data_IF_435013198355
#
_entry.id   IF_435013198355
#
_cell.length_a   1.000
_cell.length_b   1.000
_cell.length_c   1.000
_cell.angle_alpha   90.00
_cell.angle_beta   90.00
_cell.angle_gamma   90.00
#
_symmetry.space_group_name_H-M   'P 1'
#
loop_
_entity.id
_entity.type
_entity.pdbx_description
1 polymer ?
#
# COMPACT_ATOMS: atom_id res chain seq x y z
N UNK A 1 21.27 -11.42 -2.50
CA UNK A 1 19.51 -11.50 -2.19
C UNK A 1 19.07 -10.65 -1.28
N UNK A 2 18.61 -9.90 -1.94
CA UNK A 2 17.79 -8.90 -0.91
C UNK A 2 16.41 -9.68 -0.25
N UNK A 3 16.09 -9.83 0.57
CA UNK A 3 14.94 -10.37 1.17
C UNK A 3 13.32 -9.61 0.67
N UNK A 4 12.52 -10.71 0.15
CA UNK A 4 11.19 -9.74 -0.26
C UNK A 4 11.04 -8.83 0.72
N UNK A 5 10.61 -9.57 2.21
CA UNK A 5 10.07 -8.93 3.50
C UNK A 5 10.89 -7.35 3.48
N UNK A 6 12.57 -6.99 3.02
CA UNK A 6 13.39 -6.26 3.29
C UNK A 6 13.67 -5.56 2.20
N UNK A 7 12.53 -5.81 0.85
CA UNK A 7 12.50 -5.38 -0.72
C UNK A 7 11.10 -4.29 -0.20
N UNK A 8 9.98 -5.26 0.30
CA UNK A 8 8.93 -4.15 0.42
C UNK A 8 8.73 -3.12 1.88
N UNK A 9 9.82 -3.91 2.23
CA UNK A 9 10.27 -3.07 3.94
C UNK A 9 11.00 -1.63 3.52
N UNK A 10 11.81 -1.77 2.25
CA UNK A 10 12.73 -0.89 1.98
C UNK A 10 11.92 0.25 0.68
N UNK A 11 10.95 -0.45 0.38
CA UNK A 11 10.12 0.15 -0.55
C UNK A 11 8.72 0.55 -0.01
N UNK A 12 8.43 0.65 1.54
CA UNK A 12 7.99 0.98 2.07
C UNK A 12 8.63 2.03 3.19
N UNK A 13 9.84 2.66 3.36
CA UNK A 13 10.44 2.80 3.79
C UNK A 13 10.22 3.64 5.14
N UNK A 14 9.48 3.14 6.23
CA UNK A 14 9.43 3.66 7.47
C UNK A 14 10.33 4.02 7.85
N UNK A 15 10.51 5.49 8.41
CA UNK A 15 11.39 5.86 8.93
C UNK A 15 10.42 5.99 10.50
N UNK A 16 11.99 6.19 11.64
CA UNK A 16 12.18 5.04 12.59
C UNK A 16 11.19 5.12 13.88
N UNK A 17 10.94 3.98 14.02
CA UNK A 17 10.15 4.02 15.69
C UNK A 17 11.42 3.09 16.44
N UNK A 18 12.18 3.50 17.15
CA UNK A 18 12.42 2.67 18.33
C UNK A 18 12.05 1.71 19.53
N UNK A 19 11.41 0.82 18.71
CA UNK A 19 10.74 0.12 20.14
C UNK A 19 11.74 -0.80 20.91
N UNK A 20 12.92 -0.36 21.15
CA UNK A 20 13.65 -0.50 22.24
C UNK A 20 14.45 0.26 23.06
N UNK A 21 13.96 1.54 22.75
CA UNK A 21 14.71 2.72 23.59
C UNK A 21 13.87 3.77 24.11
N UNK A 22 13.90 4.44 25.27
CA UNK A 22 12.99 5.09 25.33
C UNK A 22 13.77 6.85 24.41
N UNK A 23 12.52 7.16 24.14
CA UNK A 23 12.75 8.19 23.61
C UNK A 23 13.48 9.47 23.83
N UNK A 24 14.73 9.87 23.48
CA UNK A 24 15.69 10.89 23.71
C UNK A 24 15.63 12.15 23.39
N UNK A 25 14.76 13.34 23.33
CA UNK A 25 14.66 14.35 22.20
C UNK A 25 15.96 15.05 22.51
N UNK A 26 17.18 14.32 22.21
CA UNK A 26 18.43 14.82 22.01
C UNK A 26 19.57 14.03 20.81
N UNK A 27 18.33 12.86 20.30
CA UNK A 27 19.00 12.06 19.34
C UNK A 27 19.31 12.79 18.09
N UNK A 28 20.52 13.12 18.21
CA UNK A 28 20.71 13.44 16.65
C UNK A 28 21.18 12.74 15.35
N UNK A 29 21.05 11.71 16.06
CA UNK A 29 21.86 10.34 15.09
C UNK A 29 21.37 8.94 15.33
N UNK A 30 20.29 8.64 15.33
CA UNK A 30 19.91 7.22 14.67
C UNK A 30 18.27 7.35 14.45
N UNK A 31 18.17 7.54 13.32
CA UNK A 31 17.21 7.32 12.35
C UNK A 31 17.11 6.07 12.48
N UNK A 32 15.99 5.21 13.03
CA UNK A 32 16.09 3.80 12.67
C UNK A 32 14.70 3.57 12.55
N UNK A 33 15.57 2.97 10.87
CA UNK A 33 14.31 2.32 10.01
C UNK A 33 13.71 1.24 10.18
N UNK A 34 12.22 1.23 10.47
CA UNK A 34 11.44 0.12 10.68
C UNK A 34 11.00 -0.56 9.64
N UNK A 35 11.05 -1.90 9.05
CA UNK A 35 10.63 -2.50 8.13
C UNK A 35 9.24 -2.29 8.29
N UNK A 36 8.36 -2.99 7.04
CA UNK A 36 6.80 -3.21 7.33
C UNK A 36 6.78 -4.51 7.85
N UNK A 37 7.24 -5.54 7.66
CA UNK A 37 7.16 -6.46 9.09
C UNK A 37 6.84 -5.68 10.38
N UNK A 38 8.18 -5.06 11.14
CA UNK A 38 8.25 -4.65 12.43
C UNK A 38 7.05 -3.69 12.38
N UNK A 39 7.16 -2.69 11.86
CA UNK A 39 5.90 -1.98 11.78
C UNK A 39 4.62 -2.87 12.06
N UNK A 40 4.24 -3.57 11.45
CA UNK A 40 3.37 -4.56 11.21
C UNK A 40 2.70 -5.14 12.43
N UNK A 41 4.10 -5.61 13.00
CA UNK A 41 3.75 -6.37 14.50
C UNK A 41 3.89 -5.51 15.70
N UNK A 42 4.36 -4.18 15.41
CA UNK A 42 4.26 -3.18 16.13
C UNK A 42 2.67 -2.96 16.08
N UNK A 43 2.09 -2.38 15.06
CA UNK A 43 0.80 -1.81 14.89
C UNK A 43 -0.01 -3.00 15.72
N UNK A 44 -0.43 -3.85 15.35
CA UNK A 44 -0.58 -5.32 16.16
C UNK A 44 -0.70 -5.26 17.66
N UNK A 45 0.59 -5.37 18.29
CA UNK A 45 0.30 -5.33 19.72
C UNK A 45 -0.02 -4.01 20.05
N UNK A 46 -0.32 -3.11 19.07
CA UNK A 46 -0.90 -1.89 19.91
C UNK A 46 -2.27 -1.84 19.54
N UNK A 47 -2.84 -2.75 19.05
CA UNK A 47 -4.50 -2.87 18.58
C UNK A 47 -5.11 -3.29 19.57
N UNK A 48 -6.32 -3.05 19.55
CA UNK A 48 -7.43 -3.26 20.75
C UNK A 48 -7.49 -4.80 19.74
N UNK A 49 -7.93 -5.90 20.55
CA UNK A 49 -7.80 -7.11 20.20
C UNK A 49 -9.03 -7.74 19.77
N UNK A 50 -10.24 -7.25 19.59
CA UNK A 50 -11.61 -7.61 18.64
C UNK A 50 -11.03 -7.08 17.52
N UNK A 51 -10.33 -5.98 17.26
CA UNK A 51 -9.83 -5.58 15.47
C UNK A 51 -8.88 -6.74 15.53
N UNK A 52 -7.70 -7.19 16.19
CA UNK A 52 -6.71 -8.05 16.11
C UNK A 52 -7.62 -9.59 15.47
N UNK A 53 -8.34 -9.91 16.15
CA UNK A 53 -9.04 -11.39 15.68
C UNK A 53 -9.44 -11.00 14.86
N UNK A 54 -10.09 -9.99 14.33
CA UNK A 54 -11.09 -9.76 12.79
C UNK A 54 -9.85 -9.88 11.31
N UNK A 55 -8.82 -9.17 11.85
CA UNK A 55 -7.43 -9.13 10.95
C UNK A 55 -7.02 -10.79 10.93
N UNK A 56 -7.24 -11.50 11.78
CA UNK A 56 -6.90 -12.46 11.68
C UNK A 56 -7.40 -13.63 11.41
N UNK A 57 -8.84 -13.40 11.55
CA UNK A 57 -9.48 -14.47 10.62
C UNK A 57 -10.22 -13.89 9.33
N UNK A 58 -9.79 -12.83 8.58
CA UNK A 58 -10.07 -12.69 7.39
C UNK A 58 -9.04 -12.30 6.42
N UNK A 59 -7.99 -11.47 7.03
CA UNK A 59 -6.54 -11.58 6.26
C UNK A 59 -5.54 -12.15 6.19
N UNK A 60 -4.73 -12.22 5.29
CA UNK A 60 -3.17 -12.63 5.48
C UNK A 60 -2.50 -11.46 5.22
N UNK A 61 -0.86 -11.64 5.58
CA UNK A 61 -0.38 -10.79 5.10
C UNK A 61 0.78 -11.40 5.04
N UNK A 62 1.22 -12.59 4.57
CA UNK A 62 2.03 -13.86 3.63
C UNK A 62 2.50 -13.29 2.28
N UNK A 63 4.11 -13.44 2.17
CA UNK A 63 4.61 -13.76 1.15
C UNK A 63 5.02 -15.63 0.79
N UNK A 64 4.29 -15.82 0.26
CA UNK A 64 4.66 -17.58 -0.36
C UNK A 64 5.18 -17.58 -1.51
N UNK A 65 6.62 -18.39 -1.89
CA UNK A 65 7.04 -18.65 -2.59
C UNK A 65 7.62 -20.20 -2.85
N UNK A 66 6.35 -21.27 -1.92
CA UNK A 66 6.68 -22.74 -2.50
C UNK A 66 5.07 -22.81 -3.27
N UNK A 67 5.06 -23.24 -4.36
CA UNK A 67 4.47 -23.81 -5.41
C UNK A 67 3.15 -24.95 -4.74
N UNK A 68 3.86 -25.79 -4.11
CA UNK A 68 2.60 -26.27 -3.55
C UNK A 68 2.03 -25.71 -2.20
N UNK A 69 2.36 -24.93 -1.61
CA UNK A 69 1.55 -24.01 -0.55
C UNK A 69 0.85 -23.01 -1.19
N UNK A 70 1.12 -22.49 -2.05
CA UNK A 70 0.07 -21.67 -3.30
C UNK A 70 -1.07 -22.42 -3.48
N UNK A 71 -0.90 -23.46 -4.00
CA UNK A 71 -1.70 -24.66 -4.85
C UNK A 71 -2.67 -24.76 -3.33
N UNK A 72 -2.28 -24.83 -2.38
CA UNK A 72 -3.01 -25.10 -0.78
C UNK A 72 -3.82 -24.50 -0.79
N UNK A 73 -3.29 -22.97 -0.69
CA UNK A 73 -4.02 -21.84 -0.38
C UNK A 73 -5.35 -21.50 -1.18
N UNK A 74 -5.50 -22.24 -2.07
CA UNK A 74 -6.41 -22.07 -2.98
C UNK A 74 -7.88 -22.60 -2.48
N UNK A 75 -7.52 -23.49 -1.56
CA UNK A 75 -8.54 -24.33 -0.36
C UNK A 75 -8.57 -22.66 0.29
N UNK A 76 -8.26 -22.21 1.06
CA UNK A 76 -8.35 -21.13 2.11
C UNK A 76 -8.71 -19.81 1.79
N UNK A 77 -9.93 -19.45 2.19
CA UNK A 77 -10.03 -18.60 1.49
C UNK A 77 -10.05 -16.82 2.66
N UNK A 78 -9.62 -17.72 3.96
CA UNK A 78 -8.59 -16.51 4.31
C UNK A 78 -7.54 -15.44 3.35
N UNK A 79 -6.86 -16.37 2.45
CA UNK A 79 -5.33 -15.94 1.69
C UNK A 79 -6.03 -15.52 0.10
N UNK A 80 -7.23 -15.76 0.31
CA UNK A 80 -7.63 -15.41 -1.07
C UNK A 80 -7.64 -13.65 -1.34
N UNK A 81 -7.08 -12.98 -0.54
CA UNK A 81 -7.73 -11.35 -0.69
C UNK A 81 -5.89 -10.88 -0.81
N UNK A 82 -5.11 -11.97 -0.63
CA UNK A 82 -3.75 -11.61 -0.61
C UNK A 82 -3.31 -12.33 -2.14
N UNK A 83 -2.81 -11.81 -3.35
CA UNK A 83 -2.42 -11.98 -4.34
C UNK A 83 -1.06 -12.71 -3.92
N UNK A 84 -0.05 -12.37 -2.88
CA UNK A 84 1.00 -12.61 -2.85
C UNK A 84 1.33 -14.45 -2.25
N UNK A 85 0.06 -14.82 -1.69
CA UNK A 85 -0.17 -16.20 -1.24
C UNK A 85 -1.06 -17.44 -2.15
N UNK A 86 -1.51 -16.96 -3.32
CA UNK A 86 -2.48 -17.58 -3.81
C UNK A 86 -2.33 -17.42 -5.78
N UNK A 87 -2.62 -18.04 -6.44
CA UNK A 87 -2.39 -18.39 -8.04
C UNK A 87 -3.71 -17.45 -8.76
N UNK A 88 -3.03 -17.30 -9.77
CA UNK A 88 -4.59 -17.20 -10.60
C UNK A 88 -5.16 -18.46 -11.15
N UNK A 89 -6.43 -18.18 -11.37
CA UNK A 89 -7.24 -19.55 -11.52
C UNK A 89 -6.60 -19.77 -12.90
N UNK A 90 -7.04 -21.47 -12.72
CA UNK A 90 -6.65 -22.42 -13.93
C UNK A 90 -7.96 -21.73 -15.14
N UNK A 91 -7.52 -20.99 -15.52
CA UNK A 91 -8.73 -20.22 -16.83
C UNK A 91 -7.90 -19.93 -17.70
N UNK A 92 -7.16 -20.79 -18.78
CA UNK A 92 -6.22 -20.30 -19.78
C UNK A 92 -6.81 -19.03 -20.91
N UNK A 93 -8.00 -18.80 -21.29
CA UNK A 93 -9.18 -17.82 -21.76
C UNK A 93 -9.02 -16.77 -21.33
N UNK A 94 -9.04 -16.54 -20.23
CA UNK A 94 -8.33 -15.74 -19.07
C UNK A 94 -7.71 -14.16 -19.66
N UNK A 95 -8.18 -13.37 -20.04
CA UNK A 95 -7.17 -12.11 -20.04
C UNK A 95 -7.20 -11.46 -18.97
N UNK A 96 -6.50 -11.02 -18.30
CA UNK A 96 -6.28 -10.06 -16.98
C UNK A 96 -5.67 -8.55 -17.73
N UNK A 97 -6.27 -7.63 -17.05
CA UNK A 97 -5.99 -6.23 -17.50
C UNK A 97 -5.90 -5.62 -16.51
N UNK A 98 -4.70 -4.86 -16.03
CA UNK A 98 -3.91 -4.58 -15.26
C UNK A 98 -3.87 -2.81 -15.58
N UNK A 99 -5.21 -1.99 -14.84
CA UNK A 99 -5.40 -0.31 -15.40
C UNK A 99 -5.22 0.54 -14.12
N UNK A 100 -4.16 1.02 -14.09
CA UNK A 100 -4.23 1.85 -13.04
C UNK A 100 -3.47 2.93 -12.93
N UNK A 101 -3.76 3.90 -12.12
CA UNK A 101 -2.68 5.61 -12.47
C UNK A 101 -1.63 5.77 -11.99
N UNK A 102 -0.66 6.32 -12.58
CA UNK A 102 0.87 6.86 -11.84
C UNK A 102 1.20 8.43 -12.40
N UNK A 103 1.88 9.04 -11.45
CA UNK A 103 2.39 9.97 -11.78
C UNK A 103 2.16 11.12 -10.16
N UNK A 104 1.07 10.68 -9.50
CA UNK A 104 0.79 11.76 -8.84
C UNK A 104 1.55 11.37 -7.48
N UNK A 105 1.99 11.95 -6.30
CA UNK A 105 2.80 12.03 -4.95
C UNK A 105 1.94 11.30 -4.33
N UNK A 106 2.15 10.05 -3.70
CA UNK A 106 1.63 8.81 -2.97
C UNK A 106 2.42 8.81 -1.42
N UNK A 107 1.84 9.10 -0.29
CA UNK A 107 2.37 8.58 1.15
C UNK A 107 2.80 7.30 1.22
N UNK A 108 4.58 7.24 1.07
CA UNK A 108 5.16 5.58 1.26
C UNK A 108 5.79 5.89 2.50
N UNK A 109 6.22 6.74 3.41
CA UNK A 109 6.13 6.27 4.44
C UNK A 109 6.51 7.54 5.87
N UNK A 110 6.50 7.50 7.02
CA UNK A 110 6.64 8.25 7.99
C UNK A 110 7.19 8.29 9.11
N UNK A 111 7.70 10.04 9.24
CA UNK A 111 8.15 10.35 10.36
C UNK A 111 7.39 10.29 11.79
N UNK A 112 7.71 9.18 12.95
CA UNK A 112 6.99 9.24 14.15
C UNK A 112 7.73 9.43 15.32
N UNK A 113 7.05 9.89 15.64
CA UNK A 113 7.29 10.37 17.36
C UNK A 113 6.46 9.89 18.82
N UNK A 114 6.78 9.93 19.69
CA UNK A 114 6.08 9.57 20.38
C UNK A 114 5.20 10.67 20.96
N UNK A 115 3.59 10.36 21.60
CA UNK A 115 2.61 11.19 21.93
C UNK A 115 3.09 11.91 23.35
N UNK A 116 2.98 13.40 23.33
CA UNK A 116 2.99 13.89 24.34
C UNK A 116 1.77 14.11 25.03
N UNK A 117 1.50 14.54 26.27
CA UNK A 117 0.30 14.55 27.30
C UNK A 117 -0.70 15.58 26.63
N UNK A 118 -0.34 16.28 25.83
CA UNK A 118 -1.27 17.55 24.91
C UNK A 118 -1.95 16.30 23.58
N UNK A 119 -0.92 16.09 23.14
CA UNK A 119 -1.57 15.20 22.20
C UNK A 119 -2.69 13.30 22.90
N UNK A 120 -2.53 13.33 23.78
CA UNK A 120 -3.23 12.57 24.26
C UNK A 120 -4.78 12.82 25.16
N UNK A 121 -4.68 14.22 25.58
CA UNK A 121 -5.58 15.45 25.97
C UNK A 121 -6.74 15.41 24.48
N UNK A 122 -6.07 15.89 23.65
CA UNK A 122 -6.33 16.21 22.00
C UNK A 122 -7.47 15.26 21.58
N UNK A 123 -6.54 13.71 21.54
CA UNK A 123 -7.27 12.23 21.27
C UNK A 123 -8.86 12.02 22.29
N UNK A 124 -8.72 12.71 23.34
CA UNK A 124 -9.49 12.11 24.49
C UNK A 124 -10.64 12.88 24.25
N UNK A 125 -11.10 14.54 23.58
CA UNK A 125 -11.54 15.41 23.01
C UNK A 125 -12.03 15.15 22.16
N UNK A 126 -11.58 14.81 20.74
CA UNK A 126 -11.95 13.96 19.66
C UNK A 126 -12.67 13.15 19.89
N UNK A 127 -12.52 12.31 20.71
CA UNK A 127 -13.45 11.02 20.77
C UNK A 127 -14.60 11.49 21.68
N UNK A 128 -14.96 12.46 22.29
CA UNK A 128 -15.77 12.86 23.80
C UNK A 128 -16.71 13.44 22.13
N UNK A 129 -16.00 14.06 21.16
CA UNK A 129 -17.27 14.75 20.28
C UNK A 129 -17.87 13.45 19.29
N UNK A 130 -16.93 12.57 18.76
CA UNK A 130 -17.11 11.79 18.51
C UNK A 130 -18.31 10.22 19.32
N UNK A 131 -17.94 9.95 20.12
CA UNK A 131 -19.19 8.99 21.46
C UNK A 131 -20.26 9.96 21.22
N UNK A 132 -20.23 11.59 21.52
CA UNK A 132 -21.36 11.71 21.10
C UNK A 132 -22.38 11.72 20.42
N UNK A 133 -21.99 11.33 19.23
CA UNK A 133 -22.60 10.99 17.78
C UNK A 133 -22.78 9.27 17.90
N UNK A 134 -22.35 8.57 18.73
CA UNK A 134 -22.12 7.07 18.20
C UNK A 134 -22.24 6.39 19.40
N UNK A 135 -23.42 5.86 20.13
CA UNK A 135 -23.63 5.40 21.30
C UNK A 135 -22.85 3.72 21.43
N UNK A 136 -21.92 3.27 21.37
CA UNK A 136 -20.99 2.40 21.67
C UNK A 136 -19.92 2.05 22.79
N UNK A 137 -20.41 1.95 24.06
CA UNK A 137 -19.16 1.78 24.66
C UNK A 137 -18.09 1.05 24.40
N UNK A 138 -16.70 1.00 24.03
CA UNK A 138 -15.92 0.15 23.75
C UNK A 138 -15.22 0.36 25.81
N UNK A 139 -15.02 -0.82 26.03
CA UNK A 139 -14.43 -1.52 27.17
C UNK A 139 -13.02 -1.18 26.94
N UNK A 140 -12.21 -0.19 27.17
CA UNK A 140 -10.98 0.20 27.09
C UNK A 140 -10.12 -0.90 28.39
N UNK A 141 -9.43 -1.75 27.87
CA UNK A 141 -8.71 -2.93 28.79
C UNK A 141 -7.40 -1.43 29.29
N UNK A 142 -7.82 -1.28 30.68
CA UNK A 142 -6.95 -0.59 30.97
C UNK A 142 -5.28 -0.25 31.41
N UNK A 143 -4.54 -0.43 29.90
CA UNK A 143 -3.18 -0.73 29.75
C UNK A 143 -3.32 1.12 29.20
N UNK A 144 -2.11 2.23 29.64
CA UNK A 144 -1.39 2.90 29.09
C UNK A 144 -1.48 2.96 28.07
N UNK A 145 -2.29 3.76 26.92
CA UNK A 145 -2.22 3.70 25.45
C UNK A 145 -0.95 4.67 25.02
N UNK A 146 0.00 3.97 24.45
CA UNK A 146 1.11 4.53 24.08
C UNK A 146 0.87 5.24 22.60
N UNK A 147 0.67 6.67 22.55
CA UNK A 147 0.33 7.19 21.13
C UNK A 147 1.84 7.68 20.43
N UNK A 148 1.58 7.13 18.96
CA UNK A 148 2.54 7.57 18.48
C UNK A 148 1.57 8.61 17.18
N UNK A 149 2.56 9.68 17.13
CA UNK A 149 2.05 10.45 15.94
C UNK A 149 2.98 10.60 14.99
N UNK A 150 2.44 11.53 13.78
CA UNK A 150 3.33 12.07 12.82
C UNK A 150 3.80 13.20 13.54
N UNK A 151 5.56 12.83 13.12
CA UNK A 151 6.61 14.29 13.53
C UNK A 151 6.35 15.08 12.13
N UNK A 152 4.95 16.01 12.45
CA UNK A 152 4.87 17.16 11.56
C UNK A 152 6.33 18.32 11.38
N UNK A 153 6.83 18.15 12.33
CA UNK A 153 8.24 19.44 12.15
C UNK A 153 9.12 18.56 10.77
N UNK A 154 9.23 17.70 10.62
CA UNK A 154 10.15 16.63 9.62
C UNK A 154 9.86 17.63 8.55
N UNK A 155 10.75 18.18 7.49
CA UNK A 155 10.79 18.84 6.46
C UNK A 155 11.77 19.26 5.63
N UNK A 156 11.70 17.91 4.50
CA UNK A 156 13.23 17.44 3.33
C UNK A 156 12.73 18.23 2.61
N UNK A 157 12.29 19.19 1.64
CA UNK A 157 11.84 19.44 0.38
C UNK A 157 13.55 19.80 -0.20
N UNK A 158 14.16 19.82 -0.29
CA UNK A 158 15.70 19.39 -0.80
C UNK A 158 16.14 18.05 -1.33
N UNK A 159 15.17 16.68 -1.04
CA UNK A 159 15.90 16.03 -0.85
C UNK A 159 14.73 14.97 -1.72
N UNK A 160 15.04 13.86 -2.34
CA UNK A 160 14.75 13.01 -2.96
C UNK A 160 14.47 11.69 -1.69
N UNK A 161 13.67 11.26 -1.14
CA UNK A 161 12.00 11.39 -1.36
C UNK A 161 11.50 12.50 -0.81
N UNK A 162 11.01 13.37 -1.13
CA UNK A 162 10.11 15.06 -1.03
C UNK A 162 9.79 14.34 0.65
N UNK A 163 9.96 14.95 1.47
CA UNK A 163 9.02 14.84 2.92
C UNK A 163 8.55 16.40 3.26
N UNK A 164 7.47 16.09 3.74
CA UNK A 164 6.67 17.09 3.91
C UNK A 164 5.62 16.95 5.58
N UNK A 165 6.12 17.44 6.31
CA UNK A 165 5.71 17.46 7.66
C UNK A 165 5.51 15.83 7.92
N UNK A 166 6.68 15.54 8.35
CA UNK A 166 6.42 14.00 8.89
C UNK A 166 6.35 13.25 7.24
N UNK A 167 5.88 13.47 6.28
CA UNK A 167 5.50 12.14 5.45
C UNK A 167 6.34 12.44 4.46
N UNK A 168 6.63 11.24 3.95
CA UNK A 168 7.49 10.86 2.95
C UNK A 168 6.62 10.57 1.86
N UNK A 169 6.84 11.43 0.80
CA UNK A 169 6.31 11.19 -0.64
C UNK A 169 7.38 10.41 -1.63
N UNK A 170 6.59 9.24 -2.61
CA UNK A 170 6.88 8.31 -3.42
C UNK A 170 6.14 8.34 -4.70
N UNK A 171 5.94 7.98 -5.19
CA UNK A 171 5.44 7.20 -6.38
C UNK A 171 3.84 6.39 -6.31
N UNK A 172 2.81 6.65 -7.37
CA UNK A 172 1.42 6.02 -7.09
C UNK A 172 0.46 6.74 -7.87
N UNK A 173 -1.03 6.50 -7.51
CA UNK A 173 -1.94 7.26 -8.15
C UNK A 173 -2.42 8.39 -6.66
N UNK A 174 -1.73 8.95 -6.15
CA UNK A 174 -1.70 10.15 -4.74
C UNK A 174 -2.89 8.88 -3.91
N UNK A 175 -3.36 7.45 -3.84
CA UNK A 175 -3.77 6.96 -2.37
C UNK A 175 -2.61 6.07 -2.46
N UNK A 176 -2.21 4.53 -3.33
CA UNK A 176 -1.49 3.71 -3.20
C UNK A 176 -0.59 3.91 -3.64
N UNK A 177 0.34 3.72 -2.95
CA UNK A 177 1.84 3.15 -3.87
C UNK A 177 2.12 2.45 -4.94
N UNK A 178 2.66 2.83 -5.78
CA UNK A 178 3.15 2.04 -7.49
C UNK A 178 3.23 0.62 -6.93
N UNK A 179 3.98 0.49 -6.27
CA UNK A 179 4.56 -0.50 -5.55
C UNK A 179 3.30 -1.83 -5.53
N UNK A 180 2.31 -1.52 -4.18
CA UNK A 180 1.41 -2.19 -4.56
C UNK A 180 0.22 -2.21 -6.08
N UNK A 181 0.07 -1.21 -6.62
CA UNK A 181 -0.44 -0.93 -7.81
C UNK A 181 0.03 -1.96 -8.77
N UNK A 182 1.36 -1.86 -9.15
CA UNK A 182 1.79 -2.57 -10.46
C UNK A 182 2.93 -3.92 -10.22
N UNK A 183 3.71 -4.19 -9.20
CA UNK A 183 4.31 -5.48 -8.98
C UNK A 183 4.08 -6.73 -9.51
N UNK A 184 2.55 -7.14 -9.64
CA UNK A 184 1.89 -8.94 -9.50
C UNK A 184 1.64 -8.50 -10.63
N UNK A 185 0.98 -7.60 -11.08
CA UNK A 185 0.68 -7.10 -12.63
C UNK A 185 2.32 -7.28 -13.53
N UNK A 186 2.97 -6.59 -13.27
CA UNK A 186 4.24 -6.37 -14.03
C UNK A 186 5.20 -7.09 -13.67
N UNK A 187 5.44 -8.24 -13.18
CA UNK A 187 6.14 -9.19 -12.98
C UNK A 187 5.78 -10.66 -12.14
N UNK A 188 4.56 -10.60 -11.18
CA UNK A 188 4.60 -11.79 -10.04
C UNK A 188 3.81 -12.41 -11.06
N UNK A 189 2.32 -12.02 -11.71
CA UNK A 189 1.36 -12.93 -12.22
C UNK A 189 2.26 -13.42 -13.80
N UNK A 190 3.34 -13.01 -14.46
CA UNK A 190 4.18 -13.49 -15.28
C UNK A 190 5.02 -15.09 -14.50
N UNK A 191 5.09 -15.04 -13.12
CA UNK A 191 5.56 -16.64 -13.06
C UNK A 191 4.73 -17.51 -13.00
N UNK A 192 4.95 -18.62 -13.43
CA UNK A 192 4.25 -20.02 -13.38
C UNK A 192 3.70 -20.37 -12.05
N UNK A 193 4.22 -19.86 -11.16
CA UNK A 193 3.78 -20.32 -9.33
C UNK A 193 2.77 -19.41 -9.06
N UNK A 194 2.40 -18.18 -9.63
CA UNK A 194 1.20 -17.44 -9.20
C UNK A 194 0.38 -17.43 -10.63
N UNK A 195 0.61 -17.94 -11.69
CA UNK A 195 0.08 -18.32 -13.13
C UNK A 195 0.22 -19.60 -13.82
N UNK A 196 -0.43 -20.34 -13.29
CA UNK A 196 -0.25 -22.06 -13.52
C UNK A 196 -0.39 -22.15 -14.96
N UNK A 197 -1.77 -21.30 -15.09
CA UNK A 197 -2.42 -21.60 -16.58
C UNK A 197 -2.26 -20.16 -17.67
N UNK A 198 -0.99 -19.99 -17.37
CA UNK A 198 -0.48 -18.89 -18.44
C UNK A 198 -1.67 -18.01 -19.20
N UNK A 199 -2.06 -17.28 -17.86
CA UNK A 199 -3.29 -16.51 -18.34
C UNK A 199 -2.50 -15.04 -18.51
N UNK A 200 -2.77 -14.75 -19.97
CA UNK A 200 -2.13 -13.18 -20.13
C UNK A 200 -2.69 -12.03 -19.53
N UNK A 201 -1.20 -11.66 -19.04
CA UNK A 201 -1.24 -9.99 -18.44
C UNK A 201 -0.91 -9.13 -19.10
N UNK A 202 -1.48 -8.03 -19.16
CA UNK A 202 -1.20 -6.88 -19.38
C UNK A 202 -1.62 -5.43 -17.95
N UNK A 203 -0.09 -5.00 -18.28
CA UNK A 203 0.11 -3.86 -18.23
C UNK A 203 -0.03 -2.72 -18.70
N UNK A 204 -1.15 -1.82 -18.20
CA UNK A 204 -1.21 -0.53 -18.70
C UNK A 204 -1.17 0.64 -17.95
N UNK A 205 -0.51 1.47 -17.39
CA UNK A 205 -0.20 2.81 -17.13
C UNK A 205 -0.67 4.17 -17.29
N UNK A 206 -1.91 4.76 -16.40
CA UNK A 206 -2.25 5.63 -17.06
C UNK A 206 -2.16 6.91 -16.41
N UNK A 207 -1.08 7.67 -16.87
CA UNK A 207 -0.38 8.90 -16.53
C UNK A 207 -1.37 10.18 -15.95
N UNK A 208 -1.32 10.36 -15.18
CA UNK A 208 -1.90 12.01 -13.99
C UNK A 208 -1.14 13.03 -14.93
N UNK A 209 -2.16 13.53 -16.14
CA UNK A 209 -1.74 14.40 -16.72
C UNK A 209 -2.69 15.62 -16.72
N UNK A 210 -3.03 16.37 -15.60
CA UNK A 210 -4.68 17.06 -15.40
C UNK A 210 -4.23 18.20 -16.71
N UNK A 211 -5.49 19.30 -16.93
CA UNK A 211 -5.01 20.17 -17.24
C UNK A 211 -5.32 20.95 -16.38
N UNK A 212 -4.54 22.61 -16.35
CA UNK A 212 -4.10 23.33 -15.16
C UNK A 212 -5.58 24.17 -14.80
N UNK A 213 -6.63 24.09 -15.49
CA UNK A 213 -7.43 24.44 -14.89
C UNK A 213 -8.62 23.44 -14.46
N UNK A 214 -8.78 22.37 -14.25
CA UNK A 214 -9.65 20.83 -14.03
C UNK A 214 -8.87 20.67 -12.42
N UNK A 215 -10.12 21.39 -11.92
CA UNK A 215 -9.77 20.50 -10.06
C UNK A 215 -9.65 19.34 -9.90
N UNK A 216 -10.51 18.50 -10.92
CA UNK A 216 -10.53 17.01 -10.72
C UNK A 216 -9.53 16.37 -11.57
N UNK A 217 -8.85 16.67 -12.25
CA UNK A 217 -7.79 16.21 -13.00
C UNK A 217 -8.36 15.99 -14.37
N UNK A 218 -9.84 15.87 -14.56
CA UNK A 218 -10.59 16.17 -16.04
C UNK A 218 -10.42 14.12 -16.98
N UNK A 219 -10.37 14.18 -18.00
CA UNK A 219 -10.53 13.16 -18.39
C UNK A 219 -8.91 12.60 -18.85
N UNK A 220 -7.58 13.35 -18.57
CA UNK A 220 -6.24 13.00 -18.47
C UNK A 220 -5.99 12.76 -16.79
N UNK A 221 -6.98 12.61 -15.83
CA UNK A 221 -6.40 12.34 -14.29
C UNK A 221 -6.10 10.76 -14.01
N UNK A 222 -5.37 10.20 -13.31
CA UNK A 222 -4.44 9.34 -13.14
C UNK A 222 -5.07 9.59 -11.70
N UNK A 223 -5.35 9.95 -10.42
CA UNK A 223 -5.49 9.88 -9.75
C UNK A 223 -6.33 8.87 -9.02
N UNK A 224 -6.21 8.31 -7.76
CA UNK A 224 -6.81 6.94 -6.81
C UNK A 224 -8.66 6.83 -7.41
N UNK A 225 -9.55 7.80 -7.33
CA UNK A 225 -10.80 8.01 -7.77
C UNK A 225 -11.01 8.78 -8.87
N UNK A 226 -10.67 9.77 -9.18
CA UNK A 226 -10.43 10.39 -10.69
C UNK A 226 -10.25 9.61 -11.64
N UNK A 227 -9.69 9.14 -11.51
CA UNK A 227 -9.33 8.09 -12.70
C UNK A 227 -10.40 7.70 -13.60
N UNK A 228 -11.44 7.17 -12.47
CA UNK A 228 -13.16 6.70 -13.14
C UNK A 228 -13.41 7.51 -14.11
N UNK A 229 -13.45 8.53 -14.28
CA UNK A 229 -13.71 9.82 -15.23
C UNK A 229 -12.48 9.89 -16.47
N UNK A 230 -11.56 9.29 -16.41
CA UNK A 230 -10.67 9.25 -17.32
C UNK A 230 -11.23 8.68 -18.86
N UNK A 231 -10.84 9.25 -19.96
CA UNK A 231 -10.92 9.18 -21.33
C UNK A 231 -9.87 7.69 -21.58
N UNK A 232 -8.90 7.96 -21.24
CA UNK A 232 -8.17 6.63 -21.08
C UNK A 232 -8.49 5.24 -20.59
N UNK A 233 -8.86 5.30 -19.48
CA UNK A 233 -9.33 4.44 -19.04
C UNK A 233 -11.10 3.94 -19.17
N UNK A 234 -11.77 4.57 -19.84
CA UNK A 234 -12.78 4.75 -20.29
C UNK A 234 -12.67 4.04 -21.60
N UNK A 235 -11.79 4.70 -22.35
CA UNK A 235 -11.80 4.01 -24.14
C UNK A 235 -11.39 2.28 -23.79
N UNK A 236 -10.56 2.25 -22.54
CA UNK A 236 -9.43 0.93 -22.24
C UNK A 236 -10.59 -0.21 -22.05
N UNK A 237 -11.53 -0.01 -21.29
CA UNK A 237 -12.80 -0.61 -20.93
C UNK A 237 -13.68 -1.26 -21.59
N UNK A 238 -14.12 -0.22 -22.51
CA UNK A 238 -15.05 0.07 -23.79
C UNK A 238 -14.17 -0.82 -25.30
N UNK A 239 -13.07 -0.86 -25.42
CA UNK A 239 -12.00 -1.63 -25.97
C UNK A 239 -12.15 -3.45 -25.77
N UNK A 240 -12.12 -3.38 -24.46
CA UNK A 240 -12.11 -4.84 -23.42
C UNK A 240 -13.12 -4.76 -23.79
N UNK A 241 -13.92 -4.77 -23.75
CA UNK A 241 -15.60 -4.92 -23.62
C UNK A 241 -16.60 -5.45 -24.81
N UNK A 242 -16.27 -4.79 -25.84
CA UNK A 242 -16.54 -4.89 -26.99
C UNK A 242 -15.53 -6.05 -28.04
N UNK A 243 -14.95 -6.71 -27.24
CA UNK A 243 -14.09 -7.62 -28.21
C UNK A 243 -12.57 -7.19 -28.79
N UNK A 244 -12.64 -5.87 -28.42
CA UNK A 244 -11.19 -4.96 -29.16
C UNK A 244 -10.05 -4.80 -28.01
N UNK A 245 -10.10 -5.77 -27.20
CA UNK A 245 -9.00 -5.70 -25.94
C UNK A 245 -7.74 -5.74 -26.30
N UNK A 246 -7.21 -6.41 -27.97
CA UNK A 246 -5.80 -6.62 -28.41
C UNK A 246 -5.52 -5.40 -28.78
N UNK A 247 -5.88 -4.15 -28.71
CA UNK A 247 -5.70 -2.66 -28.95
C UNK A 247 -5.45 -2.16 -27.31
N UNK A 248 -5.43 -3.03 -26.31
CA UNK A 248 -5.37 -2.39 -24.97
C UNK A 248 -3.78 -2.93 -24.79
N UNK A 249 -2.21 -2.70 -25.02
CA UNK A 249 -1.32 -3.23 -24.46
C UNK A 249 -0.58 -2.78 -23.66
N UNK A 250 0.27 -3.68 -23.44
CA UNK A 250 1.58 -3.09 -21.83
C UNK A 250 2.22 -1.75 -22.35
N UNK A 251 1.70 -1.04 -21.55
CA UNK A 251 2.30 0.46 -21.09
C UNK A 251 3.29 0.81 -20.19
N UNK A 252 3.97 1.04 -19.87
CA UNK A 252 4.43 1.78 -18.48
C UNK A 252 5.50 3.31 -19.10
N UNK A 253 5.13 4.71 -17.83
CA UNK A 253 5.57 5.38 -17.90
C UNK A 253 6.72 5.15 -16.63
N UNK A 254 5.95 4.52 -15.59
CA UNK A 254 6.85 4.52 -14.51
C UNK A 254 8.10 3.32 -14.55
N UNK A 255 8.90 3.29 -13.45
CA UNK A 255 10.08 2.63 -13.05
C UNK A 255 9.53 1.11 -12.72
N UNK A 256 8.48 0.80 -12.82
CA UNK A 256 7.63 -0.26 -11.66
C UNK A 256 8.47 -2.09 -12.18
N UNK A 257 8.85 -2.07 -13.01
CA UNK A 257 9.27 -2.87 -13.98
C UNK A 257 10.70 -3.78 -13.08
N UNK A 258 11.49 -2.52 -13.06
CA UNK A 258 12.59 -2.53 -12.17
C UNK A 258 12.79 -2.52 -10.97
N UNK A 259 11.70 -2.16 -10.58
CA UNK A 259 11.38 -2.33 -9.07
C UNK A 259 10.65 -3.56 -8.36
N UNK A 260 10.12 -4.34 -9.62
CA UNK A 260 9.16 -5.64 -9.33
C UNK A 260 10.13 -6.63 -9.68
N UNK A 261 11.63 -6.31 -10.52
CA UNK A 261 12.27 -7.42 -10.40
C UNK A 261 13.56 -7.79 -9.67
N UNK A 262 13.57 -6.13 -8.38
CA UNK A 262 14.57 -6.43 -7.42
C UNK A 262 13.50 -7.52 -6.23
N UNK A 263 12.10 -7.66 -5.85
CA UNK A 263 11.57 -8.25 -5.36
C UNK A 263 11.89 -9.98 -5.26
N UNK A 264 12.01 -10.42 -4.00
CA UNK A 264 13.12 -11.79 -4.18
C UNK A 264 11.29 -12.69 -4.19
N UNK A 265 10.89 -12.70 -5.29
CA UNK A 265 9.86 -13.73 -5.38
C UNK A 265 9.94 -14.57 -5.07
#
# INVERSE_FOLDING_TARGET
>A
TVNATETYGNLLNYVPMDTTKEFSPNVTDAQRHVTASAMSEWLMQHTEEDFKRMLESNYTLGFERDESRIRSNDKNSITWTNPLEVALPRAPSLKLYCLYGWGKPTERAYYMRDGTSQDVRDEREANREVRNATLTESKSTGKPRQISRIDTRVMAEDHTPVTNAGVMMGEGDGTVPLISLGAMCAHGWKLKRYNPAGIQVITHELLHDPEGFDLRGGGSSGDHIDILGSNQLNSAIVKIATGRGHEVQDNYYSNIREYAERIDW
#
